data_IF_885665870971
#
_entry.id   IF_885665870971
#
_cell.length_a   1.000
_cell.length_b   1.000
_cell.length_c   1.000
_cell.angle_alpha   90.00
_cell.angle_beta   90.00
_cell.angle_gamma   90.00
#
_symmetry.space_group_name_H-M   'P 1'
#
loop_
_entity.id
_entity.type
_entity.pdbx_description
1 polymer ?
#
# COMPACT_ATOMS: atom_id res chain seq x y z
N UNK A 1 14.58 -10.13 -15.52
CA UNK A 1 13.65 -10.17 -15.84
C UNK A 1 12.53 -9.02 -15.15
N UNK A 2 11.67 -8.91 -15.85
CA UNK A 2 10.49 -7.46 -15.63
C UNK A 2 9.89 -8.11 -14.00
N UNK A 3 9.68 -7.47 -13.36
CA UNK A 3 9.05 -7.91 -12.38
C UNK A 3 7.39 -8.32 -12.20
N UNK A 4 7.18 -9.03 -12.00
CA UNK A 4 5.66 -9.61 -12.41
C UNK A 4 4.92 -9.30 -11.40
N UNK A 5 3.33 -8.35 -11.63
CA UNK A 5 2.43 -8.02 -10.78
C UNK A 5 1.09 -8.55 -10.87
N UNK A 6 0.49 -9.14 -9.90
CA UNK A 6 -0.80 -9.53 -10.15
C UNK A 6 -1.62 -8.74 -9.22
N UNK A 7 -3.56 -8.91 -9.83
CA UNK A 7 -4.01 -8.74 -9.25
C UNK A 7 -5.18 -9.17 -9.32
N UNK A 8 -6.05 -9.89 -8.00
CA UNK A 8 -7.26 -10.88 -8.14
C UNK A 8 -8.35 -10.18 -7.81
N UNK A 9 -9.09 -10.25 -8.59
CA UNK A 9 -10.11 -9.72 -7.78
C UNK A 9 -11.93 -10.50 -8.85
N UNK A 10 -13.10 -10.38 -7.82
CA UNK A 10 -14.31 -10.88 -8.35
C UNK A 10 -14.65 -9.91 -9.88
N UNK A 11 -15.28 -10.63 -10.11
CA UNK A 11 -16.47 -10.59 -11.75
C UNK A 11 -16.81 -8.80 -11.71
N UNK A 12 -17.45 -8.52 -10.47
CA UNK A 12 -18.33 -7.22 -10.34
C UNK A 12 -17.18 -6.09 -10.18
N UNK A 13 -15.58 -6.17 -9.93
CA UNK A 13 -14.79 -5.00 -9.94
C UNK A 13 -14.03 -5.09 -11.17
N UNK A 14 -13.72 -6.35 -11.96
CA UNK A 14 -13.42 -6.36 -12.63
C UNK A 14 -14.09 -5.93 -14.24
N UNK A 15 -15.26 -6.12 -14.34
CA UNK A 15 -16.58 -5.39 -15.09
C UNK A 15 -16.57 -4.11 -15.21
N UNK A 16 -15.99 -3.48 -13.32
CA UNK A 16 -15.73 -1.97 -13.35
C UNK A 16 -14.33 -1.44 -14.09
N UNK A 17 -13.72 -1.71 -13.64
CA UNK A 17 -12.40 -2.04 -14.24
C UNK A 17 -12.32 -1.84 -15.87
N UNK A 18 -12.67 -2.47 -16.46
CA UNK A 18 -12.96 -2.68 -17.72
C UNK A 18 -14.01 -1.32 -18.54
N UNK A 19 -15.43 -1.45 -17.91
CA UNK A 19 -15.83 -0.13 -18.33
C UNK A 19 -15.54 1.42 -17.53
N UNK A 20 -14.92 1.49 -16.90
CA UNK A 20 -14.54 2.81 -16.53
C UNK A 20 -12.78 3.27 -16.99
N UNK A 21 -12.47 1.69 -17.61
CA UNK A 21 -10.99 2.36 -18.10
C UNK A 21 -10.27 3.13 -16.31
N UNK A 22 -10.21 2.57 -15.45
CA UNK A 22 -10.07 2.99 -14.35
C UNK A 22 -9.58 2.26 -12.89
N UNK A 23 -8.68 2.21 -12.61
CA UNK A 23 -7.72 1.96 -11.30
C UNK A 23 -8.54 1.99 -9.98
N UNK A 24 -9.08 1.46 -9.15
CA UNK A 24 -9.19 1.75 -8.01
C UNK A 24 -8.40 1.98 -7.05
N UNK A 25 -7.78 3.29 -6.04
CA UNK A 25 -7.14 3.41 -5.44
C UNK A 25 -7.84 3.85 -3.69
N UNK A 26 -7.46 2.59 -2.70
CA UNK A 26 -8.18 3.08 -1.66
C UNK A 26 -7.38 3.87 -1.04
N UNK A 27 -8.28 4.69 -0.11
CA UNK A 27 -7.98 5.39 0.76
C UNK A 27 -7.09 4.41 1.91
N UNK A 28 -6.24 4.85 2.05
CA UNK A 28 -5.23 3.72 2.98
C UNK A 28 -6.50 3.77 4.40
N UNK A 29 -6.40 4.69 4.97
CA UNK A 29 -6.98 5.01 6.22
C UNK A 29 -8.60 3.93 6.55
N UNK A 30 -8.79 3.15 4.78
CA UNK A 30 -9.40 2.21 5.00
C UNK A 30 -8.76 0.76 5.14
N UNK A 31 -7.72 0.59 5.68
CA UNK A 31 -7.14 -0.97 5.75
C UNK A 31 -7.20 -1.37 6.74
N UNK A 32 -7.15 -2.74 6.97
CA UNK A 32 -7.70 -3.74 7.73
C UNK A 32 -6.18 -3.71 8.84
N UNK A 33 -5.01 -3.82 8.55
CA UNK A 33 -4.06 -3.46 9.54
C UNK A 33 -3.81 -1.98 9.96
N UNK A 34 -4.29 -2.52 11.32
CA UNK A 34 -4.33 -0.86 12.00
C UNK A 34 -3.04 -0.50 12.75
N UNK A 35 -1.84 -1.17 12.30
CA UNK A 35 -0.63 -0.28 12.74
C UNK A 35 -0.10 -0.16 11.23
N UNK A 36 -0.39 -0.33 10.11
CA UNK A 36 -0.29 0.15 9.01
C UNK A 36 -0.63 1.58 8.72
N UNK A 37 0.48 2.72 8.31
CA UNK A 37 0.71 3.97 8.38
C UNK A 37 1.24 4.86 9.87
N UNK A 38 1.07 3.58 11.09
CA UNK A 38 1.32 4.30 12.17
C UNK A 38 2.63 4.38 12.60
N UNK A 39 3.54 4.47 13.63
CA UNK A 39 4.88 4.92 14.11
C UNK A 39 5.61 3.34 14.94
N UNK A 40 6.71 2.88 14.41
CA UNK A 40 6.79 2.04 15.90
C UNK A 40 7.30 2.41 16.94
N UNK A 41 7.70 1.83 17.64
CA UNK A 41 7.61 1.97 19.32
C UNK A 41 8.89 2.88 18.81
N UNK A 42 9.93 2.40 18.33
CA UNK A 42 11.42 3.02 18.49
C UNK A 42 11.24 4.85 17.85
N UNK A 43 10.18 4.67 16.96
CA UNK A 43 9.91 6.21 15.71
C UNK A 43 9.29 7.06 16.72
N UNK A 44 8.18 6.46 17.12
CA UNK A 44 7.53 7.24 18.39
C UNK A 44 8.46 8.29 19.46
N UNK A 45 8.95 7.45 20.00
CA UNK A 45 10.29 8.03 20.26
C UNK A 45 10.93 9.33 20.19
N UNK A 46 11.04 8.83 18.80
CA UNK A 46 12.38 9.51 17.88
C UNK A 46 11.49 10.76 16.96
N UNK A 47 10.15 10.85 17.75
CA UNK A 47 9.40 11.75 16.52
C UNK A 47 8.33 12.40 17.42
N UNK A 48 7.68 11.93 18.42
CA UNK A 48 6.81 12.75 19.14
C UNK A 48 7.56 13.30 20.61
N UNK A 49 7.43 14.80 20.44
CA UNK A 49 7.44 15.51 21.63
C UNK A 49 6.98 15.19 22.97
N UNK A 50 5.88 14.07 23.26
CA UNK A 50 5.37 13.72 24.37
C UNK A 50 6.10 13.48 25.09
N UNK A 51 7.08 12.94 25.17
CA UNK A 51 8.52 12.20 26.36
C UNK A 51 8.77 13.51 26.96
N UNK A 52 9.66 13.99 26.05
CA UNK A 52 10.11 14.92 26.04
C UNK A 52 9.81 16.04 27.18
N UNK A 53 8.34 16.26 26.67
CA UNK A 53 7.44 17.28 27.41
C UNK A 53 7.18 16.76 28.60
N UNK A 54 6.79 15.20 29.17
CA UNK A 54 7.01 14.43 30.34
C UNK A 54 7.96 14.70 31.34
N UNK A 55 8.70 14.80 30.71
CA UNK A 55 10.16 14.80 30.96
C UNK A 55 10.64 16.09 31.92
N UNK A 56 10.21 16.85 31.12
CA UNK A 56 10.04 18.25 31.63
C UNK A 56 9.03 18.90 33.01
N UNK A 57 7.63 18.34 32.86
CA UNK A 57 7.07 18.64 33.03
C UNK A 57 7.34 18.24 35.04
N UNK A 58 7.80 16.90 34.91
CA UNK A 58 7.91 16.06 35.81
C UNK A 58 9.24 16.72 36.58
N UNK A 59 10.15 16.83 36.35
CA UNK A 59 11.19 17.68 36.54
C UNK A 59 11.12 18.78 36.59
N UNK A 60 9.86 19.73 36.64
CA UNK A 60 9.49 21.55 37.17
C UNK A 60 8.37 20.96 37.89
N UNK A 61 7.99 20.31 37.95
CA UNK A 61 6.94 20.06 39.31
C UNK A 61 7.64 19.47 40.69
N UNK A 62 8.73 18.64 40.28
CA UNK A 62 9.35 17.60 41.35
C UNK A 62 10.92 18.04 41.30
N UNK A 63 11.14 18.86 42.74
CA UNK A 63 12.14 19.22 42.93
C UNK A 63 13.12 17.82 43.53
N UNK A 64 14.52 17.69 43.31
CA UNK A 64 15.48 17.38 44.01
C UNK A 64 15.65 17.63 45.70
N UNK A 65 15.98 16.33 46.68
CA UNK A 65 16.36 16.39 47.51
C UNK A 65 17.04 17.57 47.73
N UNK A 66 17.40 18.60 48.61
CA UNK A 66 18.13 19.28 49.26
C UNK A 66 18.64 20.43 48.07
N UNK A 67 17.42 20.35 47.33
CA UNK A 67 17.46 21.59 46.09
C UNK A 67 17.57 23.34 47.34
N UNK A 68 18.49 24.10 46.39
CA UNK A 68 18.51 25.45 47.05
C UNK A 68 17.81 26.13 46.29
N UNK A 69 17.54 27.80 46.79
CA UNK A 69 16.76 28.95 45.74
C UNK A 69 17.27 28.94 44.72
N UNK A 70 19.06 28.93 44.61
CA UNK A 70 20.33 28.93 43.73
C UNK A 70 19.83 27.86 42.22
N UNK A 71 19.77 26.86 42.65
CA UNK A 71 20.12 25.98 42.47
C UNK A 71 18.63 25.59 41.62
N UNK A 72 17.46 25.78 41.96
CA UNK A 72 16.53 25.70 41.46
C UNK A 72 16.45 26.48 40.34
N UNK A 73 16.11 28.10 40.42
CA UNK A 73 16.50 28.71 39.39
C UNK A 73 16.82 28.32 38.36
N UNK A 74 17.81 28.16 38.42
CA UNK A 74 18.95 27.52 36.95
C UNK A 74 18.20 25.89 36.24
N UNK A 75 18.11 25.32 37.40
CA UNK A 75 17.11 24.43 36.87
C UNK A 75 15.85 24.87 36.04
N UNK A 76 15.02 25.44 36.50
CA UNK A 76 14.01 26.14 35.94
C UNK A 76 14.23 26.44 34.64
N UNK A 77 15.04 27.73 34.09
CA UNK A 77 15.70 28.46 33.26
C UNK A 77 16.39 27.29 32.13
N UNK A 78 16.68 26.17 32.59
CA UNK A 78 17.17 25.20 31.95
C UNK A 78 16.45 24.10 31.05
N UNK A 79 15.33 24.12 32.07
CA UNK A 79 13.98 23.52 31.26
C UNK A 79 13.06 24.44 30.58
N UNK A 80 13.00 25.68 30.81
CA UNK A 80 12.20 26.38 30.29
C UNK A 80 13.01 26.60 28.47
N UNK A 81 14.40 26.76 28.96
CA UNK A 81 15.38 26.66 27.68
C UNK A 81 14.93 25.12 26.53
N UNK A 82 15.16 24.09 27.18
CA UNK A 82 15.20 22.64 26.63
C UNK A 82 13.51 22.56 25.96
N UNK A 83 12.42 23.51 26.80
CA UNK A 83 11.09 23.03 26.15
C UNK A 83 11.23 24.37 24.67
N UNK A 84 11.76 25.45 25.02
CA UNK A 84 11.71 25.82 23.40
C UNK A 84 12.45 25.05 22.40
N UNK A 85 13.88 24.37 22.68
CA UNK A 85 14.46 23.64 21.53
C UNK A 85 13.35 23.00 20.86
N UNK A 86 12.90 22.10 22.03
CA UNK A 86 11.59 20.78 22.20
C UNK A 86 10.27 21.50 20.80
N UNK A 87 10.04 22.38 21.23
CA UNK A 87 8.94 22.94 20.47
C UNK A 87 9.44 23.35 18.82
N UNK A 88 10.72 23.28 18.59
CA UNK A 88 11.41 23.95 17.24
C UNK A 88 11.38 22.52 16.19
N UNK A 89 11.52 21.01 16.87
CA UNK A 89 11.23 19.74 16.42
C UNK A 89 10.47 19.79 15.72
N UNK A 90 10.98 19.46 14.21
CA UNK A 90 10.00 18.65 12.90
C UNK A 90 10.23 17.33 12.49
N UNK A 91 9.37 16.71 12.50
CA UNK A 91 9.52 15.18 11.73
C UNK A 91 8.76 15.70 10.20
N UNK A 92 9.40 14.95 9.04
CA UNK A 92 8.19 14.83 7.82
C UNK A 92 7.32 13.73 7.50
N UNK A 93 6.76 14.26 6.38
CA UNK A 93 5.40 13.53 6.10
C UNK A 93 6.08 13.37 4.37
N UNK A 94 5.07 12.88 3.51
CA UNK A 94 4.73 12.94 2.03
C UNK A 94 4.15 14.06 1.45
N UNK A 95 3.55 15.18 2.94
CA UNK A 95 2.88 16.47 2.65
C UNK A 95 3.43 17.59 3.39
N UNK A 96 5.58 17.45 3.83
CA UNK A 96 6.03 17.82 4.20
C UNK A 96 6.65 18.05 5.52
N UNK A 97 6.58 19.08 5.98
CA UNK A 97 7.63 19.13 7.64
C UNK A 97 6.81 20.04 8.46
N UNK A 98 6.19 19.24 9.61
CA UNK A 98 5.39 19.76 10.37
C UNK A 98 6.20 19.47 12.26
N UNK A 99 5.13 20.17 13.02
CA UNK A 99 6.10 19.99 14.41
C UNK A 99 6.01 18.82 15.27
N UNK A 100 6.59 18.39 15.72
CA UNK A 100 6.76 17.34 16.64
C UNK A 100 6.17 17.49 17.29
N UNK A 101 4.78 18.13 17.73
CA UNK A 101 3.97 18.29 18.76
C UNK A 101 2.50 17.59 17.87
N UNK A 102 2.80 17.52 17.16
CA UNK A 102 1.38 17.02 15.53
C UNK A 102 1.19 15.71 15.85
N UNK A 103 2.42 14.94 15.68
CA UNK A 103 3.04 13.62 15.19
C UNK A 103 1.48 12.56 15.22
N UNK A 104 1.34 12.44 16.36
CA UNK A 104 -0.30 11.71 16.95
C UNK A 104 -1.13 12.07 15.42
N UNK A 105 -1.13 13.09 14.99
CA UNK A 105 -2.72 13.93 15.03
C UNK A 105 -2.07 13.96 13.57
N UNK A 106 -1.35 13.56 12.93
CA UNK A 106 -0.62 13.72 11.63
C UNK A 106 -0.72 12.29 10.89
N UNK A 107 -0.16 11.63 12.05
CA UNK A 107 0.09 10.12 11.09
C UNK A 107 -1.40 9.51 10.67
N UNK A 108 -2.47 9.43 11.61
CA UNK A 108 -4.36 9.42 10.78
C UNK A 108 -4.23 10.24 9.93
N UNK A 109 -4.11 12.03 9.55
CA UNK A 109 -4.28 12.68 8.59
C UNK A 109 -3.61 12.15 7.44
N UNK A 110 -2.22 11.67 7.24
CA UNK A 110 -2.27 11.32 5.73
C UNK A 110 -2.24 10.28 5.73
N UNK A 111 -2.99 9.08 6.37
CA UNK A 111 -3.25 8.31 5.76
C UNK A 111 -5.15 8.49 5.12
N UNK A 112 -5.73 9.68 5.52
CA UNK A 112 -7.00 10.14 4.79
C UNK A 112 -6.42 10.23 3.55
N UNK A 113 -5.61 11.04 2.76
CA UNK A 113 -5.32 11.81 1.95
C UNK A 113 -4.00 11.12 0.91
N UNK A 114 -3.46 9.47 1.23
CA UNK A 114 -2.37 8.47 1.18
C UNK A 114 -3.96 7.38 -0.23
N UNK A 115 -3.64 7.67 -1.32
CA UNK A 115 -4.53 7.11 -2.12
C UNK A 115 -3.55 5.69 -2.49
N UNK A 116 -4.33 4.32 -2.52
CA UNK A 116 -3.14 3.01 -2.78
C UNK A 116 -3.99 2.26 -3.29
N UNK A 117 -3.51 1.52 -4.52
CA UNK A 117 -3.73 0.13 -5.61
C UNK A 117 -2.61 -0.64 -5.22
N UNK A 118 -2.85 -1.98 -4.30
CA UNK A 118 -2.05 -3.15 -4.12
C UNK A 118 -2.12 -4.00 -5.06
N UNK A 119 -0.87 -4.70 -5.47
CA UNK A 119 -0.47 -5.71 -6.13
C UNK A 119 0.09 -7.11 -5.65
N UNK A 120 -0.11 -7.92 -6.14
CA UNK A 120 0.92 -9.22 -5.25
C UNK A 120 2.00 -9.61 -6.14
N UNK A 121 3.16 -9.53 -5.58
CA UNK A 121 4.16 -9.86 -6.77
C UNK A 121 4.58 -10.86 -6.31
N UNK A 122 4.41 -11.74 -7.95
CA UNK A 122 4.86 -13.13 -7.79
C UNK A 122 4.79 -13.75 -9.42
N UNK A 123 5.81 -14.48 -9.66
CA UNK A 123 5.43 -15.17 -11.36
C UNK A 123 4.55 -16.36 -11.06
N UNK A 124 3.98 -16.73 -9.88
CA UNK A 124 3.02 -17.94 -10.57
C UNK A 124 1.98 -17.42 -9.32
N UNK A 125 0.88 -17.72 -10.17
CA UNK A 125 -0.38 -17.45 -9.45
C UNK A 125 -0.08 -17.88 -8.05
N UNK A 126 -1.35 -17.26 -6.68
CA UNK A 126 -1.21 -17.58 -5.11
C UNK A 126 -2.55 -18.07 -4.95
N UNK A 127 -2.76 -19.57 -4.14
CA UNK A 127 -4.17 -19.68 -3.93
C UNK A 127 -4.56 -18.84 -3.07
N UNK A 128 -3.65 -18.52 -1.59
CA UNK A 128 -4.33 -17.93 -0.94
C UNK A 128 -4.80 -16.40 -1.42
N UNK A 129 -4.14 -15.94 -2.31
CA UNK A 129 -4.90 -14.49 -3.16
C UNK A 129 -6.14 -15.15 -3.86
N UNK A 130 -6.27 -16.08 -4.41
CA UNK A 130 -7.92 -16.50 -5.09
C UNK A 130 -8.79 -16.36 -4.15
N UNK A 131 -8.22 -16.75 -2.77
CA UNK A 131 -9.75 -17.44 -1.54
C UNK A 131 -9.79 -16.08 -1.18
N UNK A 132 -9.04 -15.21 -1.00
CA UNK A 132 -9.07 -13.17 -0.23
C UNK A 132 -9.85 -12.54 -1.14
N UNK A 133 -9.57 -12.59 -2.17
CA UNK A 133 -9.24 -11.71 -3.25
C UNK A 133 -10.48 -12.05 -4.42
N UNK A 134 -10.55 -13.09 -5.29
CA UNK A 134 -11.34 -13.49 -5.93
C UNK A 134 -13.03 -13.76 -5.36
N UNK A 135 -12.73 -14.02 -4.31
CA UNK A 135 -14.28 -14.31 -3.79
C UNK A 135 -15.38 -15.10 -4.12
N UNK A 136 -15.49 -15.44 -5.02
CA UNK A 136 -16.39 -16.69 -5.43
C UNK A 136 -15.42 -17.65 -7.18
N UNK A 137 -16.05 -18.34 -7.44
CA UNK A 137 -15.40 -19.17 -8.25
C UNK A 137 -15.48 -18.85 -9.63
N UNK A 138 -16.12 -17.90 -9.91
CA UNK A 138 -16.35 -17.19 -11.25
C UNK A 138 -15.36 -15.70 -10.72
N UNK A 139 -14.21 -15.99 -10.80
CA UNK A 139 -12.99 -14.37 -10.37
C UNK A 139 -12.05 -14.58 -11.36
N UNK A 140 -11.31 -13.60 -11.74
CA UNK A 140 -9.83 -12.97 -12.34
C UNK A 140 -8.95 -12.76 -12.04
N UNK A 141 -8.00 -12.62 -11.86
CA UNK A 141 -6.47 -12.43 -11.83
C UNK A 141 -5.98 -11.69 -12.81
N UNK A 142 -5.67 -10.91 -13.22
CA UNK A 142 -4.88 -9.60 -14.21
C UNK A 142 -3.11 -10.38 -13.72
N UNK A 143 -2.52 -10.28 -14.73
CA UNK A 143 -1.27 -10.31 -14.23
C UNK A 143 -0.87 -8.71 -15.70
N UNK A 144 0.31 -8.63 -14.64
CA UNK A 144 1.19 -7.18 -15.17
C UNK A 144 2.58 -7.12 -14.75
N UNK A 145 3.20 -6.38 -15.15
CA UNK A 145 4.59 -5.36 -14.76
C UNK A 145 4.71 -4.53 -14.27
N UNK A 146 6.09 -4.24 -13.73
CA UNK A 146 5.79 -2.78 -12.76
C UNK A 146 5.81 -1.62 -13.63
N UNK A 147 6.44 -1.86 -14.99
CA UNK A 147 6.96 -1.47 -16.29
C UNK A 147 5.22 -0.88 -16.66
N UNK A 148 4.29 -1.70 -17.32
CA UNK A 148 3.22 -1.69 -17.83
C UNK A 148 2.25 -0.49 -16.88
N UNK A 149 2.65 -1.45 -15.91
CA UNK A 149 1.46 -0.44 -14.63
C UNK A 149 1.91 0.91 -14.11
N UNK A 150 3.28 1.01 -14.65
CA UNK A 150 3.83 2.60 -14.15
C UNK A 150 3.37 3.42 -15.69
N UNK A 151 3.48 2.83 -16.85
CA UNK A 151 3.28 3.83 -18.40
C UNK A 151 1.77 3.73 -18.46
N UNK A 152 0.81 2.79 -18.06
CA UNK A 152 -0.63 2.60 -18.11
C UNK A 152 -1.28 3.94 -17.62
N UNK A 153 -0.85 4.71 -16.26
CA UNK A 153 -1.41 5.56 -15.74
C UNK A 153 -1.43 6.97 -16.34
N UNK A 154 -2.59 7.41 -15.92
CA UNK A 154 -2.90 8.92 -17.07
C UNK A 154 -2.59 9.48 -15.47
N UNK A 155 -2.12 10.69 -15.76
CA UNK A 155 -2.00 11.52 -14.86
C UNK A 155 -3.44 12.49 -14.53
N UNK A 156 -3.27 12.36 -13.08
CA UNK A 156 -4.58 12.82 -12.63
C UNK A 156 -4.51 14.32 -11.70
N UNK A 157 -5.13 15.22 -12.41
CA UNK A 157 -5.24 16.58 -11.82
C UNK A 157 -5.39 16.88 -10.60
N UNK A 158 -5.91 15.94 -9.76
CA UNK A 158 -6.50 15.68 -8.32
C UNK A 158 -5.42 15.59 -7.26
N UNK A 159 -4.43 14.67 -7.87
CA UNK A 159 -3.25 14.15 -7.23
C UNK A 159 -1.90 14.30 -8.20
N UNK A 160 -0.96 15.42 -7.77
CA UNK A 160 0.35 15.54 -8.42
C UNK A 160 1.85 15.02 -8.29
N UNK A 161 1.43 13.68 -7.37
CA UNK A 161 1.81 12.91 -6.87
C UNK A 161 1.74 11.27 -7.45
N UNK A 162 2.65 10.51 -7.74
CA UNK A 162 2.37 9.00 -7.97
C UNK A 162 3.79 8.18 -7.86
N UNK A 163 3.68 7.36 -7.21
CA UNK A 163 4.92 6.46 -6.78
C UNK A 163 4.64 5.28 -6.38
N UNK A 164 5.56 4.23 -6.70
CA UNK A 164 5.56 2.78 -6.75
C UNK A 164 6.70 2.54 -5.65
N UNK A 165 5.67 1.26 -4.97
CA UNK A 165 7.17 0.53 -3.65
C UNK A 165 6.63 -0.64 -3.67
N UNK A 166 7.81 -1.30 -3.02
CA UNK A 166 7.51 -3.12 -1.90
C UNK A 166 7.27 -2.45 -1.08
N UNK A 167 6.37 -3.05 -0.55
CA UNK A 167 5.89 -3.07 0.82
C UNK A 167 7.36 -3.65 1.78
N UNK A 168 7.38 -3.10 2.95
CA UNK A 168 8.37 -3.54 4.19
C UNK A 168 7.84 -4.18 5.21
N UNK A 169 8.08 -5.72 5.42
CA UNK A 169 7.00 -6.14 6.50
C UNK A 169 7.86 -6.22 7.91
N UNK A 170 7.37 -5.11 8.56
CA UNK A 170 8.08 -5.03 9.92
C UNK A 170 7.86 -5.40 11.32
N UNK A 171 7.85 -5.56 12.37
CA UNK A 171 7.54 -5.84 13.47
C UNK A 171 7.90 -4.17 14.32
N UNK A 172 6.40 -3.49 14.22
CA UNK A 172 6.40 -2.24 14.79
C UNK A 172 6.61 -2.11 16.37
N UNK A 173 7.05 -3.16 17.29
CA UNK A 173 7.37 -3.29 18.58
C UNK A 173 9.38 -3.31 18.84
N UNK A 174 9.43 -3.89 17.35
CA UNK A 174 11.03 -4.27 17.64
C UNK A 174 11.91 -3.11 16.57
N UNK A 175 11.01 -3.26 15.65
CA UNK A 175 12.01 -2.49 13.78
C UNK A 175 12.07 -0.81 14.45
N UNK A 176 12.53 -0.45 12.98
CA UNK A 176 12.51 0.96 13.05
C UNK A 176 12.62 1.21 11.39
N UNK A 177 12.25 2.83 10.96
CA UNK A 177 11.79 3.18 9.98
C UNK A 177 12.91 3.58 9.53
N UNK A 178 13.84 3.95 8.27
CA UNK A 178 14.48 4.53 7.85
C UNK A 178 14.08 6.47 7.89
N UNK A 179 15.24 7.10 7.16
CA UNK A 179 14.92 8.78 7.07
C UNK A 179 13.79 8.64 6.23
N UNK A 180 13.05 7.84 5.33
CA UNK A 180 11.88 8.51 4.60
C UNK A 180 10.92 8.68 5.08
N UNK A 181 10.58 9.57 5.08
CA UNK A 181 8.98 9.94 4.98
C UNK A 181 7.56 8.64 4.67
N UNK A 182 7.85 8.25 3.70
CA UNK A 182 6.60 7.34 3.01
C UNK A 182 6.87 6.05 3.59
N UNK A 183 8.11 5.54 4.93
CA UNK A 183 8.09 4.33 5.10
C UNK A 183 6.89 3.47 6.45
N UNK A 184 6.39 4.80 7.09
CA UNK A 184 5.15 3.99 7.75
C UNK A 184 4.03 3.71 6.85
N UNK A 185 3.99 4.46 5.93
CA UNK A 185 3.11 4.32 4.80
C UNK A 185 3.01 3.10 3.66
N UNK A 186 4.15 2.75 4.00
CA UNK A 186 4.44 1.54 3.23
C UNK A 186 5.41 0.17 4.19
N UNK A 187 5.05 0.24 5.39
CA UNK A 187 5.18 -0.70 5.99
C UNK A 187 3.71 -1.76 6.71
N UNK A 188 4.40 -2.99 6.68
CA UNK A 188 2.82 -3.74 7.29
C UNK A 188 3.41 -4.71 7.97
N UNK A 189 2.33 -5.37 8.98
CA UNK A 189 3.06 -6.18 9.86
C UNK A 189 3.56 -7.23 9.17
N UNK A 190 4.45 -8.04 9.80
CA UNK A 190 5.14 -9.10 9.47
C UNK A 190 3.85 -10.38 9.09
N UNK A 191 3.08 -10.64 10.06
CA UNK A 191 1.99 -11.76 9.51
C UNK A 191 1.51 -11.66 8.24
N UNK A 192 1.07 -10.97 7.66
CA UNK A 192 0.60 -10.26 6.01
C UNK A 192 2.13 -10.39 4.94
N UNK A 193 3.13 -10.77 5.32
CA UNK A 193 3.94 -11.26 4.80
C UNK A 193 3.79 -12.29 3.32
N UNK A 194 3.46 -12.74 3.43
CA UNK A 194 2.67 -14.02 2.39
C UNK A 194 2.19 -13.06 1.27
N UNK A 195 1.64 -11.48 1.51
CA UNK A 195 0.62 -10.97 0.36
C UNK A 195 1.85 -10.39 -0.52
N UNK A 196 3.15 -10.62 -0.19
CA UNK A 196 3.72 -9.86 -1.18
C UNK A 196 3.55 -8.49 -1.96
N UNK A 197 3.59 -7.76 -1.23
CA UNK A 197 2.64 -6.48 -1.63
C UNK A 197 3.52 -5.81 -2.60
N UNK A 198 3.04 -5.27 -3.19
CA UNK A 198 3.55 -3.93 -3.86
C UNK A 198 2.58 -2.96 -4.75
N UNK A 199 2.76 -1.27 -4.04
CA UNK A 199 1.82 -0.93 -3.79
C UNK A 199 2.00 0.39 -4.76
N UNK A 200 1.40 1.00 -5.68
CA UNK A 200 1.15 2.35 -6.35
C UNK A 200 0.68 3.43 -5.74
N UNK A 201 1.07 4.27 -4.95
CA UNK A 201 0.51 5.10 -4.11
C UNK A 201 0.36 6.66 -4.71
N UNK A 202 -0.52 7.16 -4.56
CA UNK A 202 -0.93 8.61 -5.07
C UNK A 202 -1.45 9.33 -4.07
N UNK A 203 -1.46 10.60 -4.17
CA UNK A 203 -1.58 11.58 -2.87
C UNK A 203 -1.34 13.03 -3.70
N UNK A 204 -1.92 14.12 -3.55
CA UNK A 204 -1.86 15.72 -3.51
C UNK A 204 -0.89 16.10 -2.20
N UNK A 205 0.76 16.26 -2.53
CA UNK A 205 1.62 16.53 -2.06
C UNK A 205 1.04 18.20 -1.46
N UNK A 206 0.26 19.03 -2.12
CA UNK A 206 0.22 20.41 -1.60
C UNK A 206 -0.88 20.45 -0.95
N UNK A 207 -1.33 19.61 -0.06
CA UNK A 207 -2.41 19.13 1.25
C UNK A 207 -2.11 19.32 2.25
N UNK A 208 -2.39 20.91 2.89
CA UNK A 208 -2.08 21.08 4.47
C UNK A 208 -2.93 20.07 5.42
N UNK A 209 -2.46 19.15 5.93
CA UNK A 209 -3.42 18.29 7.27
C UNK A 209 -3.47 19.11 8.24
N UNK A 210 -2.69 20.01 8.34
CA UNK A 210 -3.03 20.77 9.65
C UNK A 210 -4.86 21.56 9.92
N UNK A 211 -5.34 21.89 8.34
CA UNK A 211 -6.50 22.26 8.32
C UNK A 211 -7.46 21.68 7.38
N UNK A 212 -7.13 20.55 7.03
CA UNK A 212 -7.77 19.31 6.51
C UNK A 212 -7.34 18.00 6.45
N UNK A 213 -7.72 17.41 8.09
CA UNK A 213 -7.11 16.53 8.52
C UNK A 213 -7.79 14.84 8.35
N UNK A 214 -9.46 14.98 7.35
CA UNK A 214 -10.06 14.18 7.11
C UNK A 214 -10.62 14.39 6.29
N UNK A 215 -10.98 13.04 5.34
CA UNK A 215 -11.04 12.71 4.01
C UNK A 215 -12.60 11.87 3.90
N UNK A 216 -13.50 12.61 3.38
CA UNK A 216 -15.15 11.82 3.43
C UNK A 216 -15.16 11.06 2.39
N UNK A 217 -13.97 11.25 0.90
CA UNK A 217 -13.97 10.29 0.08
C UNK A 217 -13.45 8.58 1.39
N UNK A 218 -13.90 7.73 -0.05
CA UNK A 218 -13.08 6.54 0.05
C UNK A 218 -12.13 5.87 -0.70
N UNK A 219 -12.20 6.38 -1.47
CA UNK A 219 -11.01 6.47 -2.92
C UNK A 219 -11.12 7.19 -3.87
N UNK A 220 -10.14 7.16 -4.48
CA UNK A 220 -9.69 7.62 -6.27
C UNK A 220 -10.17 6.36 -7.73
N UNK A 221 -11.05 6.71 -8.29
CA UNK A 221 -10.80 6.14 -9.83
C UNK A 221 -9.49 7.13 -10.15
N UNK A 222 -8.42 6.19 -10.68
CA UNK A 222 -7.63 7.03 -11.89
C UNK A 222 -7.83 6.73 -13.02
N UNK A 223 -7.23 7.16 -14.38
CA UNK A 223 -7.77 6.30 -15.21
C UNK A 223 -6.51 5.98 -16.22
N UNK A 224 -6.59 4.42 -16.65
CA UNK A 224 -5.94 3.80 -17.16
C UNK A 224 -5.72 3.16 -18.35
N UNK A 225 -4.41 3.50 -19.15
CA UNK A 225 -4.78 2.23 -20.36
C UNK A 225 -4.97 0.95 -19.93
N UNK A 226 -5.80 0.21 -20.36
CA UNK A 226 -5.60 -1.17 -20.18
C UNK A 226 -5.22 -2.10 -20.98
N UNK A 227 -4.73 -1.77 -22.02
CA UNK A 227 -4.03 -2.70 -23.25
C UNK A 227 -3.01 -2.27 -23.02
N UNK A 228 -2.33 -1.12 -22.57
CA UNK A 228 -0.74 -1.30 -21.73
C UNK A 228 -0.74 -2.10 -20.56
N UNK A 229 -1.79 -1.66 -19.65
CA UNK A 229 -1.60 -2.32 -17.75
C UNK A 229 -1.60 -3.66 -18.19
N UNK A 230 -2.64 -4.26 -18.77
CA UNK A 230 -2.71 -5.80 -18.45
C UNK A 230 -1.75 -6.63 -19.60
N UNK A 231 -1.47 -7.48 -19.14
CA UNK A 231 -0.46 -8.40 -19.99
C UNK A 231 -1.38 -9.62 -20.53
N UNK A 232 -2.13 -10.80 -19.35
CA UNK A 232 -2.97 -11.47 -19.74
C UNK A 232 -3.79 -11.48 -18.32
N UNK A 233 -5.24 -11.84 -18.68
CA UNK A 233 -6.41 -12.38 -18.08
C UNK A 233 -6.40 -13.90 -17.60
N UNK A 234 -6.20 -14.15 -16.60
CA UNK A 234 -6.32 -15.84 -16.04
C UNK A 234 -7.42 -15.73 -15.39
N UNK A 235 -8.37 -16.88 -15.81
CA UNK A 235 -9.70 -17.14 -14.98
C UNK A 235 -9.23 -18.53 -13.95
N UNK A 236 -10.27 -18.26 -12.47
CA UNK A 236 -10.03 -18.71 -11.63
C UNK A 236 -10.21 -20.42 -11.82
N UNK A 237 -9.13 -21.17 -11.23
CA UNK A 237 -8.89 -22.85 -10.91
C UNK A 237 -10.58 -23.34 -10.60
N UNK A 238 -11.67 -22.42 -10.56
CA UNK A 238 -12.51 -23.25 -9.91
C UNK A 238 -14.02 -22.69 -11.01
N UNK A 239 -13.92 -21.35 -11.87
CA UNK A 239 -14.74 -21.39 -12.81
C UNK A 239 -15.41 -21.99 -13.59
N UNK A 240 -16.88 -21.58 -13.85
CA UNK A 240 -17.58 -22.23 -14.41
C UNK A 240 -16.99 -22.57 -15.99
N UNK A 241 -17.39 -23.58 -16.76
CA UNK A 241 -16.86 -23.52 -18.22
C UNK A 241 -17.51 -22.50 -19.27
N UNK A 242 -18.18 -21.82 -18.92
CA UNK A 242 -18.88 -20.92 -19.97
C UNK A 242 -17.60 -19.62 -19.72
N UNK A 243 -17.30 -19.29 -18.15
CA UNK A 243 -16.86 -17.96 -17.69
C UNK A 243 -15.83 -17.69 -18.58
N UNK A 244 -14.80 -17.87 -18.61
CA UNK A 244 -13.82 -17.55 -19.80
C UNK A 244 -14.24 -17.52 -21.24
N UNK A 245 -14.87 -17.83 -21.70
CA UNK A 245 -15.35 -17.17 -23.20
C UNK A 245 -16.26 -16.05 -22.87
N UNK A 246 -17.40 -15.93 -21.55
CA UNK A 246 -17.38 -14.32 -21.07
C UNK A 246 -16.74 -13.60 -20.94
N UNK A 247 -15.22 -14.02 -20.24
CA UNK A 247 -14.29 -12.87 -19.67
C UNK A 247 -13.52 -12.26 -21.40
N UNK A 248 -13.62 -13.38 -22.18
CA UNK A 248 -12.99 -13.17 -23.81
C UNK A 248 -14.07 -12.01 -24.26
N UNK A 249 -15.16 -12.29 -24.32
CA UNK A 249 -15.86 -11.32 -24.77
C UNK A 249 -16.41 -10.28 -24.50
N UNK A 250 -15.70 -10.03 -22.72
CA UNK A 250 -16.18 -8.98 -22.41
C UNK A 250 -14.80 -7.38 -22.63
N UNK A 251 -13.45 -8.42 -22.60
CA UNK A 251 -12.44 -7.70 -23.00
C UNK A 251 -12.46 -7.26 -24.88
N UNK A 252 -13.13 -8.17 -25.36
CA UNK A 252 -13.49 -7.81 -26.79
C UNK A 252 -14.44 -6.49 -27.18
N UNK A 253 -15.40 -6.52 -26.44
CA UNK A 253 -16.47 -5.59 -26.67
C UNK A 253 -15.69 -4.31 -25.82
N UNK A 254 -14.96 -4.17 -24.87
CA UNK A 254 -14.37 -3.01 -24.29
C UNK A 254 -13.08 -2.61 -25.02
N UNK A 255 -12.64 -3.62 -26.26
CA UNK A 255 -11.78 -3.78 -27.28
C UNK A 255 -9.99 -3.62 -26.17
N UNK A 256 -10.25 -3.91 -25.57
CA UNK A 256 -8.79 -4.66 -24.64
C UNK A 256 -8.34 -5.78 -25.33
N UNK A 257 -7.62 -5.80 -26.08
CA UNK A 257 -7.33 -7.11 -26.78
C UNK A 257 -5.61 -7.82 -26.17
N UNK A 258 -6.81 -9.07 -25.21
CA UNK A 258 -5.69 -9.47 -24.13
C UNK A 258 -5.99 -10.68 -24.40
N UNK A 259 -4.83 -11.91 -23.69
CA UNK A 259 -4.70 -12.97 -23.98
C UNK A 259 -5.56 -13.56 -22.15
N UNK A 260 -6.64 -14.51 -22.46
CA UNK A 260 -7.93 -15.00 -21.33
C UNK A 260 -7.49 -16.31 -21.26
N UNK A 261 -6.69 -16.88 -20.52
CA UNK A 261 -5.96 -18.19 -19.47
C UNK A 261 -6.90 -19.08 -18.85
N UNK A 262 -6.57 -20.05 -18.60
CA UNK A 262 -7.10 -21.13 -17.43
C UNK A 262 -6.37 -21.42 -16.43
N UNK A 263 -6.07 -21.06 -15.45
CA UNK A 263 -5.38 -20.95 -14.39
C UNK A 263 -4.54 -21.91 -14.47
N UNK A 264 -3.12 -22.49 -14.25
CA UNK A 264 -2.74 -23.38 -14.14
C UNK A 264 -3.08 -24.33 -12.72
N UNK A 265 -3.27 -23.40 -11.88
CA UNK A 265 -3.61 -24.49 -10.51
C UNK A 265 -4.85 -25.35 -10.69
N UNK A 266 -5.70 -24.79 -11.91
CA UNK A 266 -6.58 -25.94 -12.41
C UNK A 266 -6.38 -27.36 -13.14
N UNK A 267 -4.75 -27.37 -13.54
CA UNK A 267 -4.69 -28.48 -14.21
C UNK A 267 -4.52 -29.85 -13.36
N UNK A 268 -5.07 -31.13 -14.07
CA UNK A 268 -5.28 -32.02 -13.51
C UNK A 268 -4.15 -33.26 -13.74
N UNK A 269 -3.80 -34.00 -13.12
CA UNK A 269 -2.74 -34.76 -12.98
C UNK A 269 -3.12 -35.49 -14.45
N UNK A 270 -1.75 -35.64 -15.39
CA UNK A 270 -1.27 -36.13 -16.67
C UNK A 270 -2.61 -37.67 -16.08
N UNK A 271 -2.71 -38.59 -17.17
CA UNK A 271 -3.49 -39.68 -17.37
C UNK A 271 -2.78 -40.61 -17.92
N UNK A 272 -2.12 -40.01 -19.47
CA UNK A 272 -1.91 -40.49 -20.33
C UNK A 272 -0.81 -39.89 -21.21
N UNK A 273 0.13 -40.76 -21.83
CA UNK A 273 1.90 -40.06 -22.43
C UNK A 273 0.48 -39.04 -23.98
N UNK A 274 -0.44 -38.80 -24.39
CA UNK A 274 -0.91 -38.00 -25.27
C UNK A 274 -1.41 -36.66 -24.48
N UNK A 275 -1.90 -36.83 -23.56
CA UNK A 275 -1.90 -35.51 -22.26
C UNK A 275 -0.56 -35.42 -22.14
N UNK A 276 0.84 -35.85 -21.71
CA UNK A 276 1.42 -35.83 -21.58
C UNK A 276 2.73 -34.68 -22.97
N UNK A 277 2.29 -35.29 -23.83
CA UNK A 277 2.47 -34.97 -25.22
C UNK A 277 1.77 -33.54 -25.30
N UNK A 278 0.72 -33.35 -25.43
CA UNK A 278 0.18 -31.77 -25.38
C UNK A 278 0.53 -30.66 -24.77
N UNK A 279 1.15 -31.37 -23.33
CA UNK A 279 1.13 -30.34 -22.24
C UNK A 279 2.92 -29.86 -22.54
N UNK A 280 3.51 -31.08 -23.02
CA UNK A 280 5.03 -30.80 -23.53
C UNK A 280 5.39 -29.28 -24.91
N UNK A 281 4.45 -29.39 -25.54
CA UNK A 281 4.67 -28.87 -26.64
C UNK A 281 3.75 -26.87 -26.49
N UNK A 282 3.65 -26.75 -24.92
CA UNK A 282 3.70 -25.46 -24.31
C UNK A 282 5.02 -25.07 -24.04
N UNK A 283 6.16 -25.54 -24.28
CA UNK A 283 7.22 -25.06 -23.39
C UNK A 283 8.72 -25.07 -24.33
N UNK A 284 8.41 -24.86 -26.36
CA UNK A 284 9.32 -24.70 -26.91
C UNK A 284 9.49 -23.02 -26.69
N UNK A 285 10.79 -22.73 -25.85
CA UNK A 285 11.06 -21.37 -25.94
C UNK A 285 10.98 -20.54 -27.78
N UNK A 286 10.36 -19.14 -27.63
CA UNK A 286 10.55 -18.85 -28.52
C UNK A 286 11.84 -18.36 -28.95
N UNK A 287 12.38 -18.99 -29.89
CA UNK A 287 13.86 -18.72 -30.58
C UNK A 287 13.44 -16.91 -31.16
#
# INVERSE_FOLDING_TARGET
>A
MAAIIQRYMDLPKFVNLIQTNSLYFSKMSAFEDALEGGLTVSDFFKTSNMISILDIAVNGALPPANEDAVARVARLEGLESKKKEIEKRQFHTPFGSYPCDEAERLFPACKEWLYVSCWHQSEHECAAMWKLFGRDKNSVCIFSTIERLEASIVPDPTCDMLKLWQVNYIDHSADTFSVNPIDPFIAKSKPYAFEREFRVVSWNSRKNLLTSPKNDESGRLLKVNLEEMIHKVVVSPHADPWFKSTIKQLCEDAKVNVIVEDSVMGMQPISDIYQAMSNSKLREPEV
#
